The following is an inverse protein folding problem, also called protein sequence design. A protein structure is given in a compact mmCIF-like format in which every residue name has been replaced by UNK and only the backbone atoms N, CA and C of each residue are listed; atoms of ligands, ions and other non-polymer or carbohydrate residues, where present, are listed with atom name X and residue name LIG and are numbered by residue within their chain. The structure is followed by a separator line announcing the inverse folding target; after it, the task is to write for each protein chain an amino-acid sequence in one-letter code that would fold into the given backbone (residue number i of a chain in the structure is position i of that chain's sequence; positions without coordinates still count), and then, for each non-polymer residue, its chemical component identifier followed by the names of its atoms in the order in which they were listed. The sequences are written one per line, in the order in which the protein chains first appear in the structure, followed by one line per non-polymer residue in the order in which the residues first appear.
data_IF_032771437944
#
_entry.id   IF_032771437944
#
_cell.length_a   1.000
_cell.length_b   1.000
_cell.length_c   1.000
_cell.angle_alpha   90.00
_cell.angle_beta   90.00
_cell.angle_gamma   90.00
#
_symmetry.space_group_name_H-M   'P 1'
#
loop_
_entity.id
_entity.type
_entity.pdbx_description
1 polymer ?
#
# COMPACT_ATOMS: atom_id res chain seq x y z
N UNK A 1 1.32 19.06 79.99
CA UNK A 1 2.04 17.87 78.69
C UNK A 1 1.40 17.62 77.65
N UNK A 2 2.12 18.65 76.94
CA UNK A 2 2.05 18.18 75.59
C UNK A 2 2.58 19.72 74.66
N UNK A 3 2.89 19.40 73.59
CA UNK A 3 3.72 20.05 72.81
C UNK A 3 5.38 19.58 72.41
N UNK A 4 5.91 19.28 71.33
CA UNK A 4 5.69 19.30 69.74
C UNK A 4 6.70 18.39 69.58
N UNK A 5 6.09 17.52 68.20
CA UNK A 5 7.74 17.04 67.47
C UNK A 5 7.30 17.52 65.89
N UNK A 6 8.78 18.34 65.69
CA UNK A 6 9.09 18.53 64.39
C UNK A 6 9.70 17.52 63.13
N UNK A 7 8.89 17.37 62.34
CA UNK A 7 9.26 17.04 60.85
C UNK A 7 9.44 17.86 60.00
N UNK A 8 10.15 18.20 59.51
CA UNK A 8 10.91 19.10 57.93
C UNK A 8 10.40 17.68 57.04
N UNK A 9 9.42 18.45 56.29
CA UNK A 9 9.30 17.22 55.16
C UNK A 9 10.24 18.26 53.82
N UNK A 10 11.73 17.71 53.37
CA UNK A 10 12.53 17.64 52.34
C UNK A 10 11.99 17.61 50.93
N UNK A 11 11.33 18.54 50.54
CA UNK A 11 10.83 18.53 49.07
C UNK A 11 12.32 18.62 47.48
N UNK A 12 11.99 17.37 47.47
CA UNK A 12 13.56 17.01 45.87
C UNK A 12 13.43 17.55 45.23
N UNK A 13 13.60 18.64 44.34
CA UNK A 13 13.38 19.45 42.69
C UNK A 13 14.21 18.91 42.05
N UNK A 14 13.22 17.97 41.03
CA UNK A 14 13.72 17.36 39.87
C UNK A 14 14.15 18.55 38.92
N UNK A 15 15.36 18.51 38.26
CA UNK A 15 15.46 19.03 37.24
C UNK A 15 15.35 18.24 35.74
N UNK A 16 14.19 18.46 34.87
CA UNK A 16 14.02 18.33 33.53
C UNK A 16 15.17 19.18 32.40
N UNK A 17 16.01 18.09 32.17
CA UNK A 17 16.72 19.09 31.19
C UNK A 17 15.81 18.29 29.54
N UNK A 18 15.72 19.39 29.31
CA UNK A 18 14.75 18.88 27.86
C UNK A 18 15.85 19.09 26.55
N UNK A 19 16.01 17.68 25.93
CA UNK A 19 17.64 18.13 24.57
C UNK A 19 16.65 18.31 23.62
N UNK A 20 16.65 19.58 22.47
CA UNK A 20 16.07 19.65 21.87
C UNK A 20 16.66 18.73 20.17
N UNK A 21 15.69 17.87 19.74
CA UNK A 21 15.69 17.26 18.87
C UNK A 21 16.20 17.49 17.45
N UNK A 22 16.94 17.09 16.55
CA UNK A 22 17.29 17.42 15.49
C UNK A 22 15.93 17.67 14.73
N UNK A 23 16.09 18.44 14.20
CA UNK A 23 14.99 18.84 12.87
C UNK A 23 15.53 18.39 11.71
N UNK A 24 15.33 16.94 10.79
CA UNK A 24 15.61 16.18 9.73
C UNK A 24 14.94 17.41 8.42
N UNK A 25 15.98 17.63 7.50
CA UNK A 25 15.69 18.16 6.48
C UNK A 25 14.40 17.33 5.87
N UNK A 26 13.34 18.75 5.35
CA UNK A 26 12.13 17.84 4.29
C UNK A 26 12.72 17.18 3.05
N UNK A 27 12.60 16.00 3.02
CA UNK A 27 12.99 14.92 2.03
C UNK A 27 11.64 15.77 1.21
N UNK A 28 12.29 16.42 0.34
CA UNK A 28 12.03 16.56 -1.42
C UNK A 28 11.35 15.37 -1.99
N UNK A 29 10.29 14.58 -1.92
CA UNK A 29 9.17 13.55 -2.50
C UNK A 29 10.03 13.48 -3.91
N UNK A 30 10.91 11.89 -4.15
CA UNK A 30 11.03 11.50 -5.42
C UNK A 30 9.97 12.32 -6.64
N UNK A 31 10.13 12.13 -7.84
CA UNK A 31 9.18 12.27 -8.69
C UNK A 31 8.30 11.45 -8.77
N UNK A 32 6.68 11.51 -8.87
CA UNK A 32 6.05 10.78 -9.00
C UNK A 32 6.37 10.00 -9.87
N UNK A 33 6.27 8.79 -10.44
CA UNK A 33 6.63 7.78 -10.98
C UNK A 33 5.93 8.37 -12.75
N UNK A 34 6.21 7.32 -13.36
CA UNK A 34 5.33 7.38 -15.08
C UNK A 34 3.91 8.18 -14.93
N UNK A 35 3.75 8.88 -14.95
CA UNK A 35 1.96 9.39 -15.29
C UNK A 35 1.57 7.90 -16.09
N UNK A 36 0.40 7.56 -15.32
CA UNK A 36 -0.57 6.47 -15.66
C UNK A 36 -1.20 6.74 -17.24
N UNK A 37 -0.73 5.57 -17.87
CA UNK A 37 -0.81 5.69 -19.38
C UNK A 37 -2.20 5.38 -19.36
N UNK A 38 -3.49 6.18 -19.12
CA UNK A 38 -4.74 6.09 -19.79
C UNK A 38 -5.40 5.60 -20.96
N UNK A 39 -4.93 3.82 -21.16
CA UNK A 39 -5.26 3.42 -22.75
C UNK A 39 -6.69 3.41 -22.45
N UNK A 40 -7.31 4.13 -23.31
CA UNK A 40 -8.97 4.09 -23.81
C UNK A 40 -8.95 2.72 -24.65
N UNK A 41 -10.17 1.91 -24.15
CA UNK A 41 -10.55 0.71 -24.64
C UNK A 41 -11.05 1.11 -25.72
N UNK A 42 -10.97 0.55 -27.14
CA UNK A 42 -10.79 0.63 -28.47
C UNK A 42 -12.22 -0.34 -28.69
N UNK A 43 -13.66 0.57 -28.69
CA UNK A 43 -14.75 -0.15 -28.90
C UNK A 43 -14.55 -1.58 -30.10
N UNK A 44 -14.93 -2.70 -30.39
CA UNK A 44 -15.30 -3.50 -31.49
C UNK A 44 -16.14 -3.84 -31.55
N UNK A 45 -16.76 -2.45 -32.69
CA UNK A 45 -17.99 -2.52 -33.76
C UNK A 45 -18.23 -3.95 -33.98
N UNK A 46 -19.94 -4.55 -33.59
CA UNK A 46 -20.50 -5.85 -34.11
C UNK A 46 -19.59 -6.99 -33.42
N UNK A 47 -19.04 -6.55 -32.16
CA UNK A 47 -18.31 -7.78 -31.04
C UNK A 47 -19.31 -8.70 -30.86
N UNK A 48 -19.16 -10.44 -31.13
CA UNK A 48 -20.31 -11.24 -30.72
C UNK A 48 -19.76 -12.00 -29.86
N UNK A 49 -18.32 -11.72 -29.15
CA UNK A 49 -18.09 -12.59 -28.14
C UNK A 49 -18.61 -12.24 -26.33
N UNK A 50 -18.58 -13.23 -25.75
CA UNK A 50 -19.19 -13.07 -24.80
C UNK A 50 -18.42 -12.44 -23.61
N UNK A 51 -18.87 -11.44 -22.80
CA UNK A 51 -18.88 -10.52 -21.94
C UNK A 51 -17.66 -10.90 -20.93
N UNK A 52 -16.49 -10.85 -20.30
CA UNK A 52 -15.09 -11.75 -19.61
C UNK A 52 -15.97 -12.09 -18.26
N UNK A 53 -15.58 -13.09 -17.96
CA UNK A 53 -16.40 -13.08 -16.52
C UNK A 53 -15.34 -13.55 -15.40
N UNK A 54 -14.81 -13.27 -13.71
CA UNK A 54 -14.20 -13.64 -13.14
C UNK A 54 -14.07 -15.00 -13.16
N UNK A 55 -15.03 -16.03 -13.45
CA UNK A 55 -14.75 -17.50 -13.30
C UNK A 55 -14.02 -17.98 -14.72
N UNK A 56 -14.63 -17.03 -15.64
CA UNK A 56 -13.91 -17.43 -17.22
C UNK A 56 -12.31 -17.14 -17.28
N UNK A 57 -12.43 -15.86 -16.71
CA UNK A 57 -10.23 -14.81 -16.51
C UNK A 57 -9.66 -16.42 -15.45
N UNK A 58 -10.27 -16.63 -14.47
CA UNK A 58 -9.44 -17.30 -13.33
C UNK A 58 -9.52 -18.78 -14.07
N UNK A 59 -10.49 -19.44 -14.57
CA UNK A 59 -10.03 -20.46 -15.33
C UNK A 59 -8.43 -20.10 -16.50
N UNK A 60 -9.01 -19.32 -17.02
CA UNK A 60 -8.12 -19.34 -18.23
C UNK A 60 -6.70 -19.46 -17.56
N UNK A 61 -6.41 -18.52 -16.80
CA UNK A 61 -4.82 -17.81 -16.08
C UNK A 61 -4.50 -18.29 -14.46
N UNK A 62 -5.40 -18.76 -14.11
CA UNK A 62 -4.67 -19.65 -12.49
C UNK A 62 -3.49 -20.79 -13.16
N UNK A 63 -3.98 -21.60 -13.81
CA UNK A 63 -2.86 -22.81 -14.25
C UNK A 63 -1.44 -21.89 -14.60
N UNK A 64 -1.22 -20.59 -14.99
CA UNK A 64 -0.15 -20.28 -15.26
C UNK A 64 0.25 -19.60 -14.16
N UNK A 65 -0.66 -18.98 -13.44
CA UNK A 65 -0.21 -18.62 -12.08
C UNK A 65 -0.05 -19.08 -10.89
N UNK A 66 -0.23 -20.19 -11.58
CA UNK A 66 0.36 -21.49 -9.81
C UNK A 66 2.02 -22.22 -10.74
N UNK A 67 2.13 -21.58 -11.25
CA UNK A 67 3.72 -22.11 -12.03
C UNK A 67 4.97 -21.56 -11.32
N UNK A 68 6.00 -22.47 -10.32
CA UNK A 68 6.80 -21.95 -9.44
C UNK A 68 7.68 -20.88 -10.00
N UNK A 69 8.09 -21.61 -11.73
CA UNK A 69 9.16 -20.53 -12.50
C UNK A 69 8.37 -18.76 -12.26
N UNK A 70 7.19 -18.43 -11.50
CA UNK A 70 6.88 -17.09 -11.73
C UNK A 70 7.34 -16.18 -10.34
N UNK A 71 8.06 -17.16 -9.39
CA UNK A 71 8.37 -16.94 -8.20
C UNK A 71 7.40 -16.15 -7.59
N UNK A 72 7.62 -15.05 -7.02
CA UNK A 72 6.56 -13.67 -6.49
C UNK A 72 5.98 -12.96 -7.34
N UNK A 73 4.74 -13.24 -7.90
CA UNK A 73 3.86 -12.24 -8.95
C UNK A 73 2.86 -11.93 -7.64
N UNK A 74 2.49 -10.53 -8.25
CA UNK A 74 1.04 -10.13 -8.15
C UNK A 74 0.13 -9.56 -9.84
N UNK A 75 -0.82 -9.84 -9.92
CA UNK A 75 -2.17 -9.62 -10.91
C UNK A 75 -3.00 -9.14 -10.99
N UNK A 76 -3.21 -8.07 -11.58
CA UNK A 76 -5.12 -7.23 -11.59
C UNK A 76 -5.38 -7.36 -12.83
N UNK A 77 -6.59 -7.58 -13.17
CA UNK A 77 -7.39 -7.55 -14.31
C UNK A 77 -8.43 -7.40 -14.19
N UNK A 78 -8.59 -5.93 -14.65
CA UNK A 78 -9.90 -5.20 -14.86
C UNK A 78 -10.46 -5.03 -16.32
N UNK A 79 -12.16 -5.26 -16.17
CA UNK A 79 -12.74 -4.99 -17.45
C UNK A 79 -13.04 -3.66 -17.65
N UNK A 80 -12.92 -2.78 -18.54
CA UNK A 80 -12.26 -1.72 -18.38
C UNK A 80 -13.78 -0.85 -18.77
N UNK A 81 -14.95 -2.26 -19.87
CA UNK A 81 -16.01 -1.33 -20.14
C UNK A 81 -17.16 -1.37 -18.64
N UNK A 82 -16.86 -2.02 -17.18
CA UNK A 82 -17.95 -1.70 -16.63
C UNK A 82 -16.42 -1.48 -15.49
N UNK A 83 -15.28 -1.21 -15.35
CA UNK A 83 -14.39 -1.24 -14.08
C UNK A 83 -14.41 -2.48 -12.73
N UNK A 84 -14.70 -3.44 -13.42
CA UNK A 84 -15.15 -4.69 -13.03
C UNK A 84 -14.05 -5.47 -12.48
N UNK A 85 -13.29 -5.74 -11.43
CA UNK A 85 -12.17 -6.54 -10.99
C UNK A 85 -12.43 -8.37 -11.16
N UNK A 86 -11.50 -8.87 -12.28
CA UNK A 86 -11.98 -9.95 -13.37
C UNK A 86 -11.00 -10.81 -12.33
N UNK A 87 -9.63 -10.55 -11.93
CA UNK A 87 -8.64 -10.98 -11.04
C UNK A 87 -8.22 -9.99 -10.09
N UNK A 88 -7.78 -10.30 -8.91
CA UNK A 88 -6.84 -10.14 -7.95
C UNK A 88 -6.33 -11.14 -7.61
N UNK A 89 -4.88 -11.12 -7.88
CA UNK A 89 -3.56 -11.66 -7.13
C UNK A 89 -2.49 -10.71 -6.22
N UNK A 90 -3.02 -10.56 -5.12
CA UNK A 90 -1.94 -9.54 -4.64
C UNK A 90 -1.71 -8.24 -5.27
N UNK A 91 -2.97 -7.85 -5.54
CA UNK A 91 -2.53 -6.37 -6.14
C UNK A 91 -2.24 -5.06 -4.89
N UNK A 92 -2.47 -5.19 -3.76
CA UNK A 92 -1.88 -4.26 -3.19
C UNK A 92 -0.19 -4.53 -2.51
N UNK A 93 0.24 -5.51 -2.87
CA UNK A 93 1.37 -5.92 -2.48
C UNK A 93 2.67 -5.15 -3.06
N UNK A 94 3.40 -3.95 -3.02
CA UNK A 94 4.16 -3.13 -3.83
C UNK A 94 5.13 -4.29 -4.46
N UNK A 95 5.67 -3.98 -5.68
CA UNK A 95 6.81 -4.26 -5.83
C UNK A 95 7.64 -3.56 -6.68
N UNK A 96 8.97 -3.70 -6.70
CA UNK A 96 10.10 -2.95 -6.97
C UNK A 96 9.68 -2.83 -8.84
N UNK A 97 9.31 -1.31 -9.18
CA UNK A 97 8.87 -1.26 -10.13
C UNK A 97 10.42 -1.43 -11.29
N UNK A 98 9.91 -1.95 -12.51
CA UNK A 98 11.24 -1.69 -13.24
C UNK A 98 11.15 -0.97 -14.36
N UNK A 99 11.36 -0.91 -15.72
CA UNK A 99 10.99 -0.24 -16.87
C UNK A 99 9.15 -0.09 -17.47
N UNK A 100 8.47 -0.37 -16.19
CA UNK A 100 7.17 -0.29 -16.61
C UNK A 100 6.11 1.35 -17.04
#
# INVERSE_FOLDING_TARGET
MARRIMAVVATTIVLVSAFPSPSHAEVTAPPTGPAPAVLSPTAVVDSTAPAPTKAGVQRAVLGTLKASALGQFSAVVIDPSTDTVLLDVRAGTPRTPAST
#
